data_IF_040312060532
#
_entry.id   IF_040312060532
#
_cell.length_a   1.000
_cell.length_b   1.000
_cell.length_c   1.000
_cell.angle_alpha   90.00
_cell.angle_beta   90.00
_cell.angle_gamma   90.00
#
_symmetry.space_group_name_H-M   'P 1'
#
loop_
_entity.id
_entity.type
_entity.pdbx_description
1 polymer ?
#
# COMPACT_ATOMS: atom_id res chain seq x y z
N UNK A 1 6.51 30.83 3.34
CA UNK A 1 5.05 30.75 3.01
C UNK A 1 3.77 29.59 3.44
N UNK A 2 3.13 30.09 5.01
CA UNK A 2 2.04 29.58 5.54
C UNK A 2 0.83 30.27 5.48
N UNK A 3 -0.49 29.81 4.64
CA UNK A 3 -1.26 29.99 5.38
C UNK A 3 -2.04 29.04 4.34
N UNK A 4 -2.76 27.45 4.93
CA UNK A 4 -3.54 26.83 4.68
C UNK A 4 -4.55 25.69 5.64
N UNK A 5 -3.62 25.66 6.53
CA UNK A 5 -3.75 25.03 7.52
C UNK A 5 -4.29 25.83 9.06
N UNK A 6 -5.00 26.96 9.35
CA UNK A 6 -5.74 27.47 10.53
C UNK A 6 -6.86 27.03 10.79
N UNK A 7 -7.58 26.71 9.81
CA UNK A 7 -9.33 25.64 9.98
C UNK A 7 -9.02 24.26 10.21
N UNK A 8 -8.32 23.69 9.99
CA UNK A 8 -8.09 21.88 10.43
C UNK A 8 -8.38 21.62 12.20
N UNK A 9 -9.26 21.24 12.06
CA UNK A 9 -9.81 21.17 13.53
C UNK A 9 -9.23 19.70 13.84
N UNK A 10 -8.63 19.48 14.83
CA UNK A 10 -8.04 18.70 15.67
C UNK A 10 -9.56 18.20 16.81
N UNK A 11 -9.79 16.84 16.34
CA UNK A 11 -10.66 16.32 17.33
C UNK A 11 -9.99 15.51 18.17
N UNK A 12 -10.67 15.68 19.55
CA UNK A 12 -9.36 14.88 20.34
C UNK A 12 -10.21 13.19 20.43
N UNK A 13 -9.65 12.01 20.11
CA UNK A 13 -10.06 10.69 20.33
C UNK A 13 -9.01 10.00 21.56
N UNK A 14 -9.53 8.95 22.47
CA UNK A 14 -8.85 7.99 22.83
C UNK A 14 -8.28 7.08 22.06
N UNK A 15 -7.20 6.48 22.13
CA UNK A 15 -6.63 5.61 21.49
C UNK A 15 -5.93 4.78 22.42
N UNK A 16 -6.33 3.37 22.72
CA UNK A 16 -6.25 2.32 23.13
C UNK A 16 -5.08 3.04 24.80
N UNK A 17 -6.29 3.55 25.34
CA UNK A 17 -6.32 4.23 26.72
C UNK A 17 -5.40 5.44 26.52
N UNK A 18 -4.70 6.04 25.23
CA UNK A 18 -3.89 7.55 25.37
C UNK A 18 -5.10 8.18 24.65
N UNK A 19 -4.32 10.01 24.76
CA UNK A 19 -4.96 10.74 23.98
C UNK A 19 -4.25 11.03 22.58
N UNK A 20 -5.24 10.90 21.76
CA UNK A 20 -4.64 11.05 20.29
C UNK A 20 -5.58 12.13 19.96
N UNK A 21 -5.24 13.06 18.49
CA UNK A 21 -5.59 14.01 17.33
C UNK A 21 -6.70 13.27 16.57
N UNK A 22 -7.74 13.62 15.51
CA UNK A 22 -8.08 13.01 15.06
C UNK A 22 -8.68 14.28 13.66
N UNK A 23 -8.33 14.25 12.63
CA UNK A 23 -8.66 15.70 11.66
C UNK A 23 -8.82 14.64 10.26
N UNK A 24 -9.86 15.46 8.98
CA UNK A 24 -9.41 15.41 8.09
C UNK A 24 -8.01 15.43 7.41
N UNK A 25 -7.48 14.49 6.46
CA UNK A 25 -6.04 15.18 5.69
C UNK A 25 -6.17 16.72 5.20
N UNK A 26 -5.57 17.62 4.76
CA UNK A 26 -5.30 18.67 4.03
C UNK A 26 -5.35 18.00 2.39
N UNK A 27 -4.81 17.46 2.42
CA UNK A 27 -4.86 16.07 1.18
C UNK A 27 -5.68 15.19 0.72
N UNK A 28 -6.83 15.77 0.21
CA UNK A 28 -8.18 14.71 -0.11
C UNK A 28 -7.81 14.01 -1.11
N UNK A 29 -7.34 12.81 -0.54
CA UNK A 29 -7.86 11.86 -1.84
C UNK A 29 -8.99 10.97 -1.76
N UNK A 30 -9.96 11.13 -1.22
CA UNK A 30 -11.31 10.55 -0.85
C UNK A 30 -12.20 11.36 -0.10
N UNK A 31 -13.24 11.03 0.07
CA UNK A 31 -14.07 11.65 0.78
C UNK A 31 -14.05 11.37 2.38
N UNK A 32 -13.85 12.20 3.07
CA UNK A 32 -13.64 12.08 4.90
C UNK A 32 -12.30 10.85 4.78
N UNK A 33 -11.44 11.13 3.82
CA UNK A 33 -9.48 11.02 4.10
C UNK A 33 -9.61 11.64 5.08
N UNK A 34 -9.21 11.13 6.67
CA UNK A 34 -8.62 11.29 7.98
C UNK A 34 -7.49 11.05 8.30
N UNK A 35 -6.54 11.98 9.36
CA UNK A 35 -5.12 11.41 9.94
C UNK A 35 -5.67 11.23 10.96
N UNK A 36 -5.12 10.58 11.83
CA UNK A 36 -5.28 9.99 13.54
C UNK A 36 -3.95 10.09 13.94
N UNK A 37 -3.18 11.06 14.91
CA UNK A 37 -2.37 11.46 15.04
C UNK A 37 -1.61 11.33 16.61
N UNK A 38 -0.57 10.35 17.10
CA UNK A 38 -0.26 10.74 18.64
C UNK A 38 -0.41 12.06 19.45
N UNK A 39 -1.00 12.12 20.05
CA UNK A 39 -0.43 13.72 20.91
C UNK A 39 0.89 14.01 21.32
N UNK A 40 1.22 12.63 21.56
CA UNK A 40 3.05 12.45 21.76
C UNK A 40 3.99 12.52 21.26
N UNK A 41 4.87 13.46 20.38
CA UNK A 41 5.96 13.22 19.46
C UNK A 41 6.83 11.94 19.88
N UNK A 42 6.39 10.74 19.22
CA UNK A 42 6.79 9.43 19.44
C UNK A 42 6.98 8.82 18.32
N UNK A 43 8.37 8.16 17.25
CA UNK A 43 8.05 7.63 16.50
C UNK A 43 7.33 6.68 16.34
N UNK A 44 7.03 6.31 14.91
CA UNK A 44 6.20 5.45 14.21
C UNK A 44 6.74 3.83 14.62
N UNK A 45 6.08 2.64 14.96
CA UNK A 45 6.28 1.57 15.00
C UNK A 45 5.37 0.62 14.58
N UNK A 46 5.28 -0.29 13.84
CA UNK A 46 4.66 -1.70 13.58
C UNK A 46 5.09 -2.86 14.79
N UNK A 47 4.44 -2.80 15.71
CA UNK A 47 4.33 -4.34 16.36
C UNK A 47 3.07 -4.32 16.27
N UNK A 48 2.88 -5.10 17.27
CA UNK A 48 1.59 -5.77 18.33
C UNK A 48 0.79 -4.86 18.47
N UNK A 49 1.37 -3.59 19.33
CA UNK A 49 0.41 -2.34 19.70
C UNK A 49 0.12 -1.58 19.03
N UNK A 50 0.38 -1.35 17.80
CA UNK A 50 -0.25 -1.15 16.22
C UNK A 50 -1.41 -1.49 16.50
N UNK A 51 -1.59 -2.87 16.20
CA UNK A 51 -3.23 -4.04 15.67
C UNK A 51 -4.04 -3.27 17.13
N UNK A 52 -3.41 -2.99 18.52
CA UNK A 52 -4.69 -2.93 19.20
C UNK A 52 -4.58 -1.20 19.42
N UNK A 53 -4.23 -0.16 18.73
CA UNK A 53 -4.40 1.02 18.45
C UNK A 53 -5.39 1.16 17.16
N UNK A 54 -5.38 -0.21 16.15
CA UNK A 54 -5.80 0.40 14.81
C UNK A 54 -7.45 0.15 15.56
N UNK A 55 -7.77 -1.15 15.94
CA UNK A 55 -8.86 -1.58 16.48
C UNK A 55 -9.63 -0.57 17.59
N UNK A 56 -8.81 -0.02 18.51
CA UNK A 56 -9.24 0.69 19.49
C UNK A 56 -9.88 2.15 18.57
N UNK A 57 -9.56 2.56 17.37
CA UNK A 57 -10.35 3.54 16.68
C UNK A 57 -11.28 3.27 16.10
N UNK A 58 -11.41 2.00 15.59
CA UNK A 58 -12.63 1.22 14.56
C UNK A 58 -13.26 0.92 15.41
N UNK A 59 -13.34 0.44 16.59
CA UNK A 59 -14.66 0.60 17.59
C UNK A 59 -15.23 1.16 17.80
N UNK A 60 -14.78 3.02 17.78
CA UNK A 60 -15.14 4.23 18.20
C UNK A 60 -15.97 4.36 17.14
N UNK A 61 -15.56 4.31 15.68
CA UNK A 61 -16.18 4.21 14.50
C UNK A 61 -16.15 3.45 13.48
N UNK A 62 -16.45 3.07 13.93
CA UNK A 62 -17.17 0.80 12.79
C UNK A 62 -17.28 0.98 11.31
N UNK A 63 -17.74 2.28 10.43
CA UNK A 63 -17.51 2.88 9.62
C UNK A 63 -16.52 3.11 8.70
N UNK A 64 -15.44 3.02 9.23
CA UNK A 64 -14.16 3.79 9.16
C UNK A 64 -12.97 2.83 8.99
N UNK A 65 -11.97 2.99 8.10
CA UNK A 65 -11.29 1.74 8.11
C UNK A 65 -9.68 2.90 8.88
N UNK A 66 -9.22 2.08 9.58
CA UNK A 66 -7.30 2.78 9.88
C UNK A 66 -6.09 1.92 9.88
N UNK A 67 -5.56 2.42 8.95
CA UNK A 67 -4.37 1.66 8.83
C UNK A 67 -2.81 2.56 9.10
N UNK A 68 -2.07 2.00 8.54
CA UNK A 68 -0.72 2.52 8.91
C UNK A 68 0.30 2.54 7.54
N UNK A 69 0.84 3.27 7.96
CA UNK A 69 2.36 3.00 6.38
C UNK A 69 3.07 2.08 6.92
N UNK A 70 4.36 1.65 6.62
CA UNK A 70 5.35 0.83 6.77
C UNK A 70 6.43 1.01 7.85
N UNK A 71 7.33 0.92 8.57
CA UNK A 71 7.83 1.86 10.11
C UNK A 71 9.04 1.83 9.26
N UNK A 72 9.24 1.03 7.73
CA UNK A 72 11.00 1.44 7.31
C UNK A 72 10.75 2.12 6.28
N UNK A 73 12.26 2.55 5.84
CA UNK A 73 12.28 3.84 4.33
C UNK A 73 12.00 2.70 3.52
N UNK A 74 11.84 3.41 2.49
CA UNK A 74 11.05 3.11 0.85
C UNK A 74 9.88 2.94 0.99
N UNK A 75 9.32 1.76 1.89
CA UNK A 75 8.21 1.23 1.51
C UNK A 75 7.06 2.08 2.35
N UNK A 76 6.77 3.22 1.73
CA UNK A 76 5.79 4.09 1.79
C UNK A 76 5.70 5.23 3.19
N UNK A 77 6.66 4.97 4.30
CA UNK A 77 6.54 5.72 5.34
C UNK A 77 7.69 7.00 4.88
N UNK A 78 6.33 8.29 5.04
CA UNK A 78 7.07 9.74 4.78
C UNK A 78 7.28 10.23 5.80
N UNK A 79 6.83 10.35 6.72
CA UNK A 79 7.20 10.94 8.13
C UNK A 79 6.88 9.90 9.47
N UNK A 80 8.32 9.22 9.28
CA UNK A 80 8.40 7.90 10.29
C UNK A 80 8.77 8.68 11.62
N UNK A 81 9.23 10.05 12.07
CA UNK A 81 9.24 10.29 13.58
C UNK A 81 8.02 11.18 14.17
N UNK A 82 7.20 10.72 13.64
CA UNK A 82 5.67 11.23 14.10
C UNK A 82 4.48 10.00 14.47
N UNK A 83 4.19 9.13 14.96
CA UNK A 83 3.43 8.11 15.05
C UNK A 83 1.59 8.41 14.31
N UNK A 84 1.07 8.29 13.71
CA UNK A 84 0.00 8.46 12.93
C UNK A 84 -0.48 7.61 12.01
N UNK A 85 -1.97 7.38 11.93
CA UNK A 85 -2.40 6.24 11.10
C UNK A 85 -3.52 6.96 10.17
N UNK A 86 -3.65 6.75 8.92
CA UNK A 86 -4.28 7.39 8.09
C UNK A 86 -6.33 6.40 7.78
N UNK A 87 -7.11 6.62 7.47
CA UNK A 87 -8.56 6.14 7.54
C UNK A 87 -9.67 6.88 7.14
N UNK A 88 -10.87 6.21 7.22
CA UNK A 88 -11.57 7.14 6.20
C UNK A 88 -12.98 6.13 6.06
N UNK A 89 -13.96 6.60 5.40
CA UNK A 89 -15.05 6.07 4.85
C UNK A 89 -15.36 5.99 3.47
N UNK A 90 -14.02 5.11 3.17
CA UNK A 90 -14.03 4.39 1.13
C UNK A 90 -13.81 3.05 1.41
N UNK A 91 -14.41 2.54 0.00
CA UNK A 91 -14.04 1.18 0.09
C UNK A 91 -13.33 1.09 -1.06
N UNK A 92 -12.30 0.15 -1.00
CA UNK A 92 -10.76 0.79 -1.95
C UNK A 92 -10.46 -0.73 -2.51
N UNK A 93 -10.14 -0.88 -3.33
CA UNK A 93 -10.20 -1.86 -4.50
C UNK A 93 -9.76 -3.34 -3.69
N UNK A 94 -8.49 -3.11 -2.75
CA UNK A 94 -7.88 -4.04 -2.11
C UNK A 94 -9.11 -4.74 -0.97
N UNK A 95 -10.06 -4.11 -0.35
CA UNK A 95 -11.38 -4.44 0.40
C UNK A 95 -11.88 -5.10 -0.61
N UNK A 96 -12.16 -5.28 -1.39
CA UNK A 96 -13.19 -5.41 -2.45
C UNK A 96 -12.45 -6.91 -3.15
N UNK A 97 -11.31 -7.21 -2.73
CA UNK A 97 -10.53 -8.36 -3.77
C UNK A 97 -11.20 -9.67 -2.64
N UNK A 98 -11.01 -10.67 -3.51
CA UNK A 98 -11.52 -11.75 -3.39
C UNK A 98 -9.93 -12.62 -2.71
N UNK A 99 -10.73 -13.92 -1.56
CA UNK A 99 -10.38 -14.71 -1.29
C UNK A 99 -8.87 -15.93 -2.56
N UNK A 100 -7.94 -15.94 -2.69
CA UNK A 100 -7.53 -16.75 -3.43
C UNK A 100 -7.16 -18.46 -3.08
N UNK A 101 -6.53 -18.51 -1.45
CA UNK A 101 -6.86 -19.65 -0.84
C UNK A 101 -6.61 -19.20 0.67
N UNK A 102 -7.33 -20.00 1.60
CA UNK A 102 -7.19 -19.67 3.12
C UNK A 102 -5.98 -20.69 3.33
N UNK A 103 -5.95 -20.69 4.70
CA UNK A 103 -4.54 -20.68 5.63
C UNK A 103 -5.29 -20.98 7.06
N UNK A 104 -4.49 -22.35 8.12
CA UNK A 104 -5.16 -22.38 9.39
C UNK A 104 -3.65 -21.98 9.85
N UNK A 105 -3.57 -21.36 10.96
CA UNK A 105 -2.80 -21.34 11.93
C UNK A 105 -2.99 -21.95 13.83
N UNK A 106 -2.56 -22.74 13.96
CA UNK A 106 -2.68 -23.99 14.85
C UNK A 106 -2.83 -22.85 16.27
N UNK A 107 -3.50 -23.29 17.22
CA UNK A 107 -3.68 -22.00 18.40
C UNK A 107 -4.96 -21.12 18.10
N UNK A 108 -5.05 -20.76 17.01
CA UNK A 108 -6.08 -19.59 16.36
C UNK A 108 -7.19 -19.94 15.71
N UNK A 109 -7.71 -21.01 16.10
CA UNK A 109 -9.16 -21.94 15.53
C UNK A 109 -10.18 -20.47 15.28
N UNK A 110 -10.17 -19.32 15.97
CA UNK A 110 -11.47 -18.51 15.40
C UNK A 110 -11.13 -17.47 14.67
N UNK A 111 -9.64 -17.58 13.89
CA UNK A 111 -9.42 -17.11 13.22
C UNK A 111 -9.30 -17.40 12.04
N UNK A 112 -10.27 -17.02 10.68
CA UNK A 112 -10.23 -17.09 9.54
C UNK A 112 -9.34 -16.04 8.64
N UNK A 113 -8.35 -16.73 8.05
CA UNK A 113 -7.35 -16.69 7.30
C UNK A 113 -7.48 -16.59 5.81
N UNK A 114 -6.61 -15.77 4.90
CA UNK A 114 -6.95 -16.01 3.82
C UNK A 114 -5.76 -15.45 2.99
N UNK A 115 -4.90 -15.48 1.59
CA UNK A 115 -4.54 -14.51 0.77
C UNK A 115 -5.68 -14.03 -0.31
N UNK A 116 -5.77 -13.00 -0.32
CA UNK A 116 -6.57 -12.11 -1.15
C UNK A 116 -5.40 -12.20 -2.34
N UNK A 117 -6.75 -12.43 -3.86
CA UNK A 117 -5.95 -11.85 -5.09
C UNK A 117 -5.81 -10.27 -5.08
N UNK A 118 -4.73 -10.08 -5.12
CA UNK A 118 -3.96 -9.10 -5.31
C UNK A 118 -2.97 -8.53 -5.65
N UNK A 119 -2.12 -7.81 -6.34
CA UNK A 119 -0.70 -7.60 -6.65
C UNK A 119 -0.33 -7.62 -5.62
N UNK A 120 0.03 -7.01 -4.79
CA UNK A 120 0.87 -6.93 -3.44
C UNK A 120 0.63 -8.82 -2.71
N UNK A 121 1.27 -8.75 -1.65
CA UNK A 121 1.08 -9.97 -0.71
C UNK A 121 0.35 -9.47 0.29
N UNK A 122 -0.66 -10.04 0.16
CA UNK A 122 -1.86 -9.40 1.16
C UNK A 122 -2.27 -10.78 2.14
N UNK A 123 -2.42 -10.43 3.49
CA UNK A 123 -3.15 -12.13 4.43
C UNK A 123 -4.01 -10.95 5.14
N UNK A 124 -5.29 -11.70 4.72
CA UNK A 124 -6.61 -10.99 5.47
C UNK A 124 -7.14 -11.76 6.60
N UNK A 125 -7.00 -11.44 7.78
CA UNK A 125 -7.44 -12.11 9.13
C UNK A 125 -8.78 -11.97 9.82
N UNK A 126 -9.55 -12.57 9.56
CA UNK A 126 -11.44 -12.03 9.89
C UNK A 126 -11.18 -12.93 11.44
N UNK A 127 -12.17 -12.23 12.69
CA UNK A 127 -12.95 -12.66 13.64
C UNK A 127 -13.54 -11.59 14.39
N UNK A 128 -14.33 -12.58 14.88
CA UNK A 128 -15.13 -11.90 16.50
C UNK A 128 -14.61 -11.34 17.70
N UNK A 129 -12.88 -12.40 17.56
CA UNK A 129 -12.15 -11.88 18.92
C UNK A 129 -10.89 -11.19 18.18
N UNK A 130 -11.15 -10.14 18.71
CA UNK A 130 -10.12 -9.19 18.60
C UNK A 130 -8.61 -8.88 19.15
N UNK A 131 -8.59 -9.80 20.11
CA UNK A 131 -7.59 -9.84 21.03
C UNK A 131 -6.65 -11.06 20.65
N UNK A 132 -7.54 -12.52 20.03
CA UNK A 132 -7.04 -13.98 19.02
C UNK A 132 -6.13 -12.83 17.43
N UNK A 133 -6.97 -11.95 17.31
CA UNK A 133 -6.77 -11.42 15.72
C UNK A 133 -5.36 -10.76 16.09
N UNK A 134 -5.36 -9.99 16.44
CA UNK A 134 -4.34 -9.12 17.20
C UNK A 134 -3.35 -10.20 17.71
N UNK A 135 -3.38 -11.13 18.51
CA UNK A 135 -2.16 -12.13 18.99
C UNK A 135 -1.16 -12.70 17.51
N UNK A 136 -2.36 -13.30 16.35
CA UNK A 136 -2.24 -13.85 15.62
C UNK A 136 -1.34 -12.73 14.30
N UNK A 137 -1.90 -11.44 14.29
CA UNK A 137 -1.40 -10.47 13.26
C UNK A 137 0.19 -10.42 13.86
N UNK A 138 0.22 -10.57 15.25
CA UNK A 138 1.81 -10.08 16.27
C UNK A 138 2.49 -11.41 15.79
N UNK A 139 2.08 -12.67 15.62
CA UNK A 139 2.57 -13.58 15.62
C UNK A 139 3.36 -13.67 13.87
N UNK A 140 2.34 -12.74 13.01
CA UNK A 140 2.94 -13.44 12.11
C UNK A 140 3.68 -12.05 11.41
N UNK A 141 4.08 -11.02 12.39
CA UNK A 141 4.45 -9.61 12.15
C UNK A 141 6.22 -10.19 12.67
N UNK A 142 6.10 -10.62 13.58
CA UNK A 142 7.24 -11.23 14.43
C UNK A 142 7.91 -12.59 13.66
N UNK A 143 7.43 -13.37 13.07
CA UNK A 143 8.13 -14.38 11.72
C UNK A 143 8.69 -13.23 10.86
N UNK A 144 7.79 -12.73 10.06
CA UNK A 144 8.09 -12.08 9.38
C UNK A 144 9.05 -11.62 9.09
N UNK A 145 9.14 -10.20 9.73
CA UNK A 145 10.45 -9.66 10.54
C UNK A 145 11.79 -10.25 10.54
N UNK A 146 12.00 -11.61 10.55
CA UNK A 146 13.11 -12.86 10.61
C UNK A 146 13.09 -13.76 9.49
N UNK A 147 12.17 -13.56 8.64
CA UNK A 147 11.70 -15.03 7.82
C UNK A 147 12.82 -14.22 6.55
N UNK A 148 13.73 -15.36 6.22
CA UNK A 148 15.02 -14.58 5.23
C UNK A 148 14.32 -16.29 4.22
N UNK A 149 14.51 -16.25 3.25
CA UNK A 149 14.21 -16.87 1.93
C UNK A 149 14.54 -16.46 0.43
N UNK A 150 16.21 -16.90 0.68
CA UNK A 150 17.32 -16.29 -0.39
C UNK A 150 16.66 -17.00 -2.24
N UNK A 151 15.88 -18.20 -2.21
CA UNK A 151 15.37 -18.33 -3.17
C UNK A 151 14.37 -17.68 -3.83
N UNK A 152 13.52 -16.62 -2.92
CA UNK A 152 12.29 -16.06 -3.32
C UNK A 152 13.18 -14.65 -3.07
N UNK A 153 14.25 -14.65 -3.39
CA UNK A 153 15.30 -12.91 -2.77
C UNK A 153 14.37 -12.44 -1.90
N UNK A 154 14.34 -12.65 -0.37
CA UNK A 154 13.67 -12.34 0.47
C UNK A 154 14.95 -12.39 1.83
N UNK A 155 15.09 -11.13 2.52
CA UNK A 155 16.11 -11.53 3.29
C UNK A 155 15.50 -10.68 4.73
N UNK A 156 15.93 -11.17 5.97
CA UNK A 156 15.33 -10.18 7.00
C UNK A 156 15.81 -9.45 7.29
N UNK A 157 17.09 -9.57 6.88
CA UNK A 157 18.72 -8.06 7.62
C UNK A 157 19.76 -8.56 6.37
N UNK A 158 20.15 -7.47 5.78
CA UNK A 158 21.49 -7.67 5.18
C UNK A 158 22.13 -5.81 6.36
N UNK A 159 23.69 -6.50 6.44
CA UNK A 159 24.64 -5.55 7.06
C UNK A 159 24.19 -4.60 8.20
N UNK A 160 23.37 -5.42 9.25
CA UNK A 160 22.35 -4.96 10.32
C UNK A 160 21.19 -4.59 9.74
N UNK A 161 20.80 -3.89 8.56
CA UNK A 161 19.70 -3.07 8.32
C UNK A 161 18.37 -4.40 7.97
N UNK A 162 17.32 -4.13 8.80
CA UNK A 162 16.26 -4.71 8.66
C UNK A 162 15.07 -4.72 7.60
N UNK A 163 14.68 -5.60 7.04
CA UNK A 163 14.03 -5.54 5.74
C UNK A 163 12.35 -5.76 5.88
N UNK A 164 12.47 -6.51 6.45
CA UNK A 164 10.59 -7.11 6.47
C UNK A 164 9.98 -5.99 7.27
N UNK A 165 8.96 -5.63 7.17
CA UNK A 165 7.61 -4.83 7.46
C UNK A 165 6.30 -5.13 6.75
N UNK A 166 5.62 -4.90 7.88
CA UNK A 166 3.97 -4.95 7.14
C UNK A 166 3.19 -3.64 7.13
N UNK A 167 2.20 -2.88 6.47
CA UNK A 167 1.22 -1.54 6.46
C UNK A 167 0.22 -3.02 6.73
N UNK A 168 -0.16 -2.68 8.20
CA UNK A 168 -1.31 -3.13 8.65
C UNK A 168 -2.79 -1.98 8.28
N UNK A 169 -4.05 -2.98 7.86
CA UNK A 169 -5.47 -2.20 7.43
C UNK A 169 -6.28 -2.52 8.64
N UNK A 170 -7.13 -2.09 9.37
CA UNK A 170 -8.20 -2.31 10.36
C UNK A 170 -9.62 -2.06 10.06
N UNK A 171 -10.20 -2.79 10.03
CA UNK A 171 -11.97 -2.68 9.54
C UNK A 171 -12.74 -3.34 10.16
N UNK A 172 -13.90 -3.02 10.40
CA UNK A 172 -15.18 -3.33 10.96
C UNK A 172 -15.65 -4.05 9.40
N UNK A 173 -16.14 -5.29 9.39
CA UNK A 173 -17.08 -5.75 8.44
C UNK A 173 -17.91 -7.31 8.85
N UNK A 174 -19.46 -6.52 8.25
CA UNK A 174 -20.17 -7.70 8.46
C UNK A 174 -20.30 -7.84 10.21
N UNK A 175 -19.74 -7.07 11.03
CA UNK A 175 -19.73 -7.14 12.37
C UNK A 175 -18.56 -7.95 13.10
N UNK A 176 -17.97 -8.00 12.31
CA UNK A 176 -16.44 -8.66 12.70
C UNK A 176 -15.29 -7.67 12.72
N UNK A 177 -14.24 -8.01 13.22
CA UNK A 177 -12.47 -7.42 12.77
C UNK A 177 -12.20 -7.79 11.58
N UNK A 178 -12.08 -7.38 10.80
CA UNK A 178 -11.25 -7.38 9.71
C UNK A 178 -9.67 -6.81 9.74
N UNK A 179 -8.49 -7.44 9.81
CA UNK A 179 -7.40 -6.65 8.83
C UNK A 179 -6.61 -7.22 8.29
N UNK A 180 -6.28 -6.37 7.35
CA UNK A 180 -5.10 -6.88 6.05
C UNK A 180 -3.92 -6.26 6.66
N UNK A 181 -2.98 -7.60 6.85
CA UNK A 181 -2.04 -7.09 6.62
C UNK A 181 -0.91 -7.38 5.07
N UNK A 182 -0.46 -6.60 4.37
CA UNK A 182 0.31 -6.28 3.40
C UNK A 182 1.78 -6.29 3.84
N UNK A 183 1.95 -7.50 3.37
CA UNK A 183 3.94 -7.40 3.43
C UNK A 183 4.48 -6.59 3.07
N UNK A 184 5.80 -6.32 3.69
CA UNK A 184 6.04 -5.15 2.81
C UNK A 184 7.82 -5.37 2.76
N UNK A 185 8.97 -5.15 1.92
CA UNK A 185 10.30 -5.60 2.11
C UNK A 185 10.70 -4.24 1.72
N UNK A 186 11.96 -3.47 1.66
CA UNK A 186 12.64 -2.00 1.78
C UNK A 186 14.05 -2.64 1.05
N UNK A 187 14.37 -3.84 0.79
CA UNK A 187 15.46 -4.15 0.57
C UNK A 187 15.99 -4.07 -1.27
N UNK A 188 17.35 -3.30 -1.27
CA UNK A 188 17.83 -2.51 -2.45
C UNK A 188 18.66 -3.57 -2.95
N UNK A 189 18.95 -3.67 -4.65
CA UNK A 189 19.90 -4.33 -5.22
C UNK A 189 20.52 -3.50 -6.13
N UNK A 190 22.13 -3.69 -6.75
CA UNK A 190 22.46 -2.74 -7.85
C UNK A 190 21.46 -2.75 -9.12
N UNK A 191 20.68 -3.68 -9.45
CA UNK A 191 20.08 -3.46 -10.74
C UNK A 191 18.58 -2.02 -9.94
N UNK A 192 17.98 -2.34 -9.02
CA UNK A 192 16.70 -1.44 -8.33
C UNK A 192 17.25 -0.98 -6.83
N UNK A 193 18.10 0.55 -7.25
CA UNK A 193 18.70 1.01 -6.46
C UNK A 193 17.52 1.55 -5.34
N UNK A 194 16.57 1.87 -5.85
CA UNK A 194 15.41 2.32 -5.44
C UNK A 194 14.58 1.19 -4.54
N UNK A 195 14.79 0.23 -4.54
CA UNK A 195 14.40 -1.11 -3.88
C UNK A 195 13.51 -2.30 -4.88
N UNK A 196 14.17 -3.25 -4.56
CA UNK A 196 13.49 -4.48 -5.34
C UNK A 196 12.11 -4.45 -4.86
N UNK A 197 11.36 -4.62 -4.30
CA UNK A 197 10.35 -4.12 -3.83
C UNK A 197 9.37 -2.91 -4.11
N UNK A 198 9.64 -2.29 -5.00
CA UNK A 198 9.32 -0.84 -4.97
C UNK A 198 9.11 -0.77 -7.08
N UNK A 199 8.39 0.74 -7.46
CA UNK A 199 8.37 0.65 -8.76
C UNK A 199 10.04 0.82 -9.55
N UNK A 200 9.70 -0.26 -10.82
CA UNK A 200 11.09 -0.44 -10.85
C UNK A 200 11.25 0.84 -12.26
N UNK A 201 12.26 0.86 -12.45
CA UNK A 201 12.86 2.22 -13.87
C UNK A 201 11.93 2.57 -14.94
N UNK A 202 11.40 1.37 -15.38
CA UNK A 202 11.12 1.90 -16.51
C UNK A 202 9.22 2.31 -16.32
N UNK A 203 8.45 1.58 -15.16
CA UNK A 203 7.41 2.67 -14.89
C UNK A 203 7.53 3.90 -14.11
N UNK A 204 8.98 4.37 -14.00
CA UNK A 204 9.22 6.02 -13.39
C UNK A 204 9.04 7.49 -13.94
N UNK A 205 8.71 6.70 -15.48
CA UNK A 205 7.69 8.17 -15.92
C UNK A 205 6.63 8.20 -15.63
N UNK A 206 5.56 7.58 -14.78
CA UNK A 206 4.32 7.59 -14.24
C UNK A 206 4.73 7.85 -13.04
N UNK A 207 5.05 6.59 -12.43
CA UNK A 207 5.29 6.55 -10.79
C UNK A 207 6.49 6.26 -10.29
N UNK A 208 7.40 6.65 -9.40
CA UNK A 208 8.45 6.45 -8.81
C UNK A 208 8.83 6.46 -7.53
N UNK A 209 8.19 7.94 -6.86
CA UNK A 209 7.36 7.96 -5.60
C UNK A 209 7.23 6.31 -4.47
N UNK A 210 7.54 6.82 -3.27
CA UNK A 210 6.93 5.66 -1.95
C UNK A 210 5.33 5.12 -2.54
N UNK A 211 4.94 3.53 -2.56
CA UNK A 211 3.93 3.32 -2.82
C UNK A 211 3.31 3.14 -0.97
N UNK A 212 2.91 4.45 -0.30
CA UNK A 212 1.95 4.68 0.79
C UNK A 212 0.79 3.91 1.01
N UNK A 213 0.30 3.57 2.14
CA UNK A 213 -1.22 3.26 2.08
C UNK A 213 -1.93 3.07 1.30
N UNK A 214 -2.81 4.30 0.89
CA UNK A 214 -3.73 4.41 0.09
C UNK A 214 -2.78 3.92 -1.54
N UNK A 215 -2.18 3.78 -1.85
CA UNK A 215 -1.69 3.35 -3.11
C UNK A 215 -1.65 2.22 -3.04
N UNK A 216 -1.22 1.57 -1.84
CA UNK A 216 -1.53 0.08 -1.57
C UNK A 216 -2.82 -0.62 -1.58
N UNK A 217 -3.63 0.23 -0.99
CA UNK A 217 -5.02 -0.18 -1.07
C UNK A 217 -5.80 -0.11 -2.62
N UNK A 218 -5.35 0.36 -3.43
CA UNK A 218 -5.55 0.22 -4.86
C UNK A 218 -6.23 1.93 -5.12
N UNK A 219 -5.30 3.14 -4.85
CA UNK A 219 -6.15 4.29 -5.19
C UNK A 219 -4.57 5.11 -5.39
N UNK A 220 -4.27 5.42 -6.99
CA UNK A 220 -3.31 5.92 -7.13
C UNK A 220 -3.43 7.42 -6.86
N UNK A 221 -2.13 7.53 -5.95
CA UNK A 221 -2.00 8.67 -6.02
C UNK A 221 -0.30 9.23 -6.69
N UNK A 222 -0.86 10.24 -7.80
CA UNK A 222 -0.20 10.24 -8.57
C UNK A 222 1.14 11.68 -8.56
N UNK A 223 2.06 12.09 -8.83
CA UNK A 223 2.72 13.29 -9.02
C UNK A 223 1.96 14.31 -9.87
N UNK A 224 2.17 15.45 -9.18
CA UNK A 224 1.64 16.74 -9.53
C UNK A 224 1.98 16.91 -11.14
N UNK A 225 3.03 16.66 -11.17
CA UNK A 225 3.74 17.02 -12.56
C UNK A 225 2.87 16.18 -13.87
N UNK A 226 2.35 14.89 -13.52
CA UNK A 226 1.70 14.15 -14.77
C UNK A 226 0.56 14.94 -15.40
N UNK A 227 -0.02 15.79 -14.45
CA UNK A 227 -1.27 16.41 -15.16
C UNK A 227 -1.10 17.90 -16.33
N UNK A 228 0.14 18.09 -15.69
CA UNK A 228 0.71 19.08 -17.40
C UNK A 228 1.30 18.15 -18.79
N UNK A 229 1.85 16.83 -17.76
CA UNK A 229 2.68 15.91 -18.87
C UNK A 229 1.69 14.94 -19.87
N UNK A 230 1.03 14.57 -19.05
CA UNK A 230 -0.37 13.78 -19.92
C UNK A 230 -1.41 14.94 -20.74
N UNK A 231 -1.44 16.33 -20.68
CA UNK A 231 -2.33 16.99 -20.91
C UNK A 231 -1.49 17.43 -22.73
N UNK A 232 -0.20 17.49 -22.43
CA UNK A 232 0.99 17.61 -23.41
C UNK A 232 0.96 16.93 -24.20
N UNK A 233 0.78 14.75 -23.62
CA UNK A 233 1.26 13.98 -24.47
C UNK A 233 -0.37 14.05 -25.22
N UNK A 234 -1.12 13.98 -24.71
CA UNK A 234 -2.37 13.99 -25.54
C UNK A 234 -2.46 14.85 -26.38
N UNK A 235 -1.90 15.76 -26.31
CA UNK A 235 -1.84 17.11 -27.68
C UNK A 235 -1.39 16.33 -28.76
N UNK A 236 0.15 16.09 -28.46
CA UNK A 236 1.42 15.89 -28.99
C UNK A 236 0.44 14.16 -29.76
N UNK A 237 0.22 13.49 -29.55
CA UNK A 237 -0.48 12.57 -29.97
C UNK A 237 -1.79 12.60 -30.69
N UNK A 238 -2.53 13.32 -30.84
CA UNK A 238 -3.45 14.09 -31.84
C UNK A 238 -3.20 14.34 -32.95
N UNK A 239 -1.90 15.41 -32.68
CA UNK A 239 -1.21 16.11 -34.06
C UNK A 239 -0.50 14.99 -34.50
N UNK A 240 -0.23 14.14 -34.18
CA UNK A 240 1.24 12.90 -34.71
C UNK A 240 2.57 14.11 -34.59
N UNK A 241 2.95 14.62 -33.65
CA UNK A 241 4.14 15.14 -33.37
C UNK A 241 4.92 13.87 -32.67
N UNK A 242 6.43 14.48 -32.79
CA UNK A 242 7.44 13.20 -32.29
C UNK A 242 7.32 13.77 -30.84
N UNK A 243 7.01 12.71 -29.93
CA UNK A 243 6.86 12.69 -28.80
C UNK A 243 8.70 12.92 -28.10
N UNK A 244 9.89 12.52 -28.69
CA UNK A 244 11.37 11.80 -28.67
C UNK A 244 12.00 13.61 -28.80
N UNK A 245 11.04 14.76 -29.82
CA UNK A 245 11.92 15.61 -29.75
C UNK A 245 11.61 16.60 -28.48
N UNK A 246 10.79 16.54 -27.58
CA UNK A 246 10.14 17.22 -26.51
C UNK A 246 10.71 16.28 -25.18
N UNK A 247 12.10 16.95 -24.58
CA UNK A 247 12.50 16.39 -23.41
C UNK A 247 11.52 15.85 -22.43
N UNK A 248 10.52 16.93 -21.83
CA UNK A 248 9.30 16.70 -20.97
C UNK A 248 8.69 15.29 -21.56
N UNK A 249 8.09 14.76 -22.53
CA UNK A 249 7.44 13.84 -23.22
C UNK A 249 8.44 12.96 -23.87
N UNK A 250 9.31 12.98 -23.91
CA UNK A 250 10.61 11.80 -24.40
C UNK A 250 10.24 10.16 -23.60
N UNK A 251 10.35 10.54 -22.28
CA UNK A 251 10.16 9.39 -21.10
C UNK A 251 8.76 8.55 -21.13
N UNK A 252 7.95 9.37 -22.02
CA UNK A 252 6.40 8.74 -22.28
C UNK A 252 6.58 7.72 -23.75
N UNK A 253 6.86 8.30 -24.30
CA UNK A 253 7.38 7.59 -25.71
C UNK A 253 7.49 6.57 -25.94
N UNK A 254 8.05 5.34 -25.65
CA UNK A 254 7.64 4.13 -25.65
C UNK A 254 6.88 3.46 -25.48
N UNK A 255 6.18 3.68 -23.96
CA UNK A 255 4.76 3.82 -23.53
C UNK A 255 3.52 4.54 -24.27
N UNK A 256 3.67 5.18 -25.02
CA UNK A 256 2.88 5.95 -25.66
C UNK A 256 2.25 4.72 -26.81
N UNK A 257 3.86 4.61 -27.62
CA UNK A 257 3.80 3.76 -28.87
C UNK A 257 2.94 2.56 -28.90
N UNK A 258 3.23 2.00 -27.72
CA UNK A 258 3.07 0.49 -27.05
C UNK A 258 1.42 0.82 -27.11
N UNK A 259 0.74 1.51 -26.30
CA UNK A 259 -0.53 1.74 -25.92
C UNK A 259 -1.25 2.18 -27.29
N UNK A 260 -0.73 2.89 -28.01
CA UNK A 260 -1.60 3.63 -29.17
C UNK A 260 -1.62 1.81 -30.24
N UNK A 261 -0.37 0.67 -30.01
CA UNK A 261 -0.92 -0.08 -30.71
C UNK A 261 -2.51 -0.83 -30.23
N UNK A 262 -1.99 -1.24 -29.08
CA UNK A 262 -3.81 -1.42 -28.08
C UNK A 262 -4.66 -0.72 -28.68
N UNK A 263 -4.94 0.50 -28.68
CA UNK A 263 -5.82 1.04 -28.81
C UNK A 263 -6.20 2.65 -30.21
N UNK A 264 -6.27 1.21 -31.35
CA UNK A 264 -6.42 1.90 -32.73
C UNK A 264 -7.33 2.72 -32.81
N UNK A 265 -8.31 2.66 -31.81
CA UNK A 265 -9.19 3.63 -31.95
C UNK A 265 -8.65 4.78 -31.20
N UNK A 266 -7.93 5.16 -30.91
CA UNK A 266 -7.28 6.36 -29.88
C UNK A 266 -7.68 7.73 -30.71
N UNK A 267 -7.97 8.58 -30.46
CA UNK A 267 -9.13 10.22 -30.95
C UNK A 267 -9.21 10.98 -29.82
N UNK A 268 -9.85 12.27 -30.43
CA UNK A 268 -9.78 13.47 -29.16
C UNK A 268 -11.42 13.14 -28.46
N UNK A 269 -11.98 12.00 -28.93
CA UNK A 269 -13.02 12.04 -27.52
C UNK A 269 -12.78 10.92 -26.84
N UNK A 270 -11.92 10.14 -27.26
CA UNK A 270 -11.88 8.52 -26.37
C UNK A 270 -10.13 9.18 -25.28
N UNK A 271 -9.07 9.65 -25.82
CA UNK A 271 -7.93 10.23 -25.45
C UNK A 271 -7.77 10.01 -24.28
N UNK A 272 -8.15 10.82 -23.07
CA UNK A 272 -8.23 11.21 -21.96
C UNK A 272 -8.37 9.67 -20.98
N UNK A 273 -9.59 9.30 -21.46
CA UNK A 273 -10.02 8.40 -20.79
C UNK A 273 -9.01 6.51 -21.16
N UNK A 274 -8.42 6.79 -22.56
CA UNK A 274 -7.62 5.73 -23.02
C UNK A 274 -6.68 6.10 -22.21
N UNK A 275 -5.87 7.16 -21.84
CA UNK A 275 -4.66 7.57 -21.28
C UNK A 275 -4.70 7.38 -19.66
N UNK A 276 -6.21 7.77 -19.43
CA UNK A 276 -6.25 7.43 -17.71
C UNK A 276 -6.34 5.87 -17.42
N UNK A 277 -6.64 5.48 -18.38
CA UNK A 277 -6.70 3.41 -18.63
C UNK A 277 -5.70 2.92 -18.65
N UNK A 278 -4.63 3.85 -19.27
CA UNK A 278 -3.06 3.26 -19.38
C UNK A 278 -2.11 3.40 -18.40
N UNK A 279 -2.30 4.42 -17.37
CA UNK A 279 -1.79 5.15 -16.52
C UNK A 279 -2.36 3.84 -15.10
N UNK A 280 -3.91 3.94 -15.21
CA UNK A 280 -4.17 2.47 -14.51
C UNK A 280 -3.47 1.26 -14.79
N UNK A 281 -2.71 1.07 -15.75
CA UNK A 281 -2.22 -0.22 -16.09
C UNK A 281 -0.79 -0.23 -15.56
N UNK A 282 -0.49 0.83 -15.66
CA UNK A 282 1.14 1.09 -15.19
C UNK A 282 0.89 1.46 -13.82
N UNK A 283 -0.17 1.58 -13.23
CA UNK A 283 -0.31 1.42 -11.70
C UNK A 283 -0.12 0.12 -11.31
N UNK A 284 -1.29 -0.82 -12.17
CA UNK A 284 -1.24 -1.96 -11.74
C UNK A 284 0.23 -2.57 -11.56
N UNK A 285 1.22 -2.41 -12.58
CA UNK A 285 2.41 -2.98 -12.56
C UNK A 285 3.15 -2.85 -11.27
N UNK A 286 3.73 -1.49 -10.72
CA UNK A 286 4.02 -1.07 -9.94
C UNK A 286 3.29 -1.18 -8.32
N UNK A 287 2.35 -2.08 -8.07
CA UNK A 287 2.12 -2.48 -6.94
C UNK A 287 2.54 -4.27 -7.77
N UNK A 288 2.55 -4.45 -8.40
CA UNK A 288 2.79 -5.87 -8.65
C UNK A 288 4.67 -5.62 -8.45
N UNK A 289 5.31 -4.71 -9.04
CA UNK A 289 6.65 -4.37 -8.28
C UNK A 289 7.22 -4.57 -6.95
N UNK A 290 5.97 -3.97 -6.03
CA UNK A 290 5.91 -4.46 -4.99
C UNK A 290 5.28 -5.17 -3.90
N UNK A 291 5.03 -5.96 -5.00
CA UNK A 291 4.88 -7.73 -3.83
C UNK A 291 6.08 -8.61 -3.61
N UNK A 292 6.24 -8.28 -2.83
CA UNK A 292 7.22 -9.43 -1.99
C UNK A 292 7.00 -11.35 -2.52
N UNK A 293 6.29 -11.69 -2.45
CA UNK A 293 5.85 -12.99 -3.45
C UNK A 293 4.83 -12.28 -4.44
N UNK A 294 5.37 -12.88 -5.69
CA UNK A 294 4.60 -12.38 -6.74
C UNK A 294 3.44 -13.36 -6.90
N UNK A 295 3.10 -13.00 -8.01
CA UNK A 295 1.84 -13.73 -8.38
C UNK A 295 2.13 -14.66 -9.55
N UNK A 296 2.98 -15.48 -9.44
CA UNK A 296 3.49 -17.04 -10.13
C UNK A 296 2.93 -18.13 -9.06
N UNK A 297 3.68 -18.88 -9.98
CA UNK A 297 3.87 -20.13 -8.98
C UNK A 297 5.19 -20.59 -8.23
N UNK A 298 6.19 -19.58 -8.80
CA UNK A 298 6.75 -19.90 -7.60
C UNK A 298 6.78 -18.83 -6.41
N UNK A 299 6.47 -17.47 -6.84
CA UNK A 299 6.34 -16.68 -5.52
C UNK A 299 5.50 -17.43 -4.58
N UNK A 300 3.82 -17.87 -5.18
CA UNK A 300 3.04 -18.95 -4.56
C UNK A 300 3.47 -19.94 -3.69
N UNK A 301 4.48 -20.64 -4.01
CA UNK A 301 5.38 -21.11 -3.31
C UNK A 301 6.15 -20.91 -2.13
N UNK A 302 7.00 -20.36 -2.44
CA UNK A 302 7.61 -19.37 -1.35
C UNK A 302 6.86 -18.29 -0.25
N UNK A 303 5.26 -18.18 -0.82
CA UNK A 303 4.42 -17.76 0.21
C UNK A 303 3.94 -18.72 1.37
N UNK A 304 3.45 -20.48 0.94
CA UNK A 304 3.28 -21.44 1.18
C UNK A 304 4.93 -21.70 2.12
N UNK A 305 5.41 -21.42 1.79
CA UNK A 305 7.19 -21.97 2.82
C UNK A 305 6.58 -20.99 4.26
N UNK A 306 6.83 -19.65 3.60
CA UNK A 306 6.21 -18.68 4.72
C UNK A 306 5.22 -18.88 5.33
N UNK A 307 4.13 -19.20 4.93
CA UNK A 307 3.00 -19.40 5.98
C UNK A 307 3.68 -21.08 6.81
N UNK A 308 3.76 -21.51 6.57
CA UNK A 308 4.23 -23.15 6.83
C UNK A 308 5.46 -22.52 7.85
N UNK A 309 6.59 -21.37 7.96
CA UNK A 309 7.08 -21.21 9.07
C UNK A 309 6.62 -20.66 10.20
N UNK A 310 5.56 -19.79 9.76
CA UNK A 310 4.34 -19.07 10.74
C UNK A 310 4.20 -20.19 11.94
N UNK A 311 3.65 -21.51 11.08
CA UNK A 311 3.17 -22.64 11.84
C UNK A 311 3.96 -22.84 13.17
N UNK A 312 5.62 -22.86 12.99
CA UNK A 312 6.76 -23.46 13.62
C UNK A 312 6.75 -23.09 14.92
N UNK A 313 6.81 -23.32 16.07
CA UNK A 313 7.23 -22.80 17.24
C UNK A 313 8.77 -21.51 17.09
#
# INVERSE_FOLDING_TARGET
SHPARQNLRVMPVTVNGQPWGFQYSPYVYYNEHAIVMNTQHTPMVIDRSAFDKLFSFVEQFPHYFLGSNADLPIVGGSILAHEHFQGGHHTFPMEKAEPEFSFDVPGFEDVSCCVVKYPMTVLRLNSENKNQLCDLAGRILAKWRKYSDPDAMIFAETDGEPHNTITPIARMRSGKYELDLVLRNNLTTPEHPMGLYHPHEELHHIKKENIGLIEVMGLAVLPGRLKKEMADLKTALLNGDDLRANDELAKHADWAEGFLKRHPEYNAENADEIIKFEIGQVFAQVLECAGVFKCDAQGRRALRRFLSAVNEE
#
